data_IF_342541471484
#
_entry.id   IF_342541471484
#
_cell.length_a   1.000
_cell.length_b   1.000
_cell.length_c   1.000
_cell.angle_alpha   90.00
_cell.angle_beta   90.00
_cell.angle_gamma   90.00
#
_symmetry.space_group_name_H-M   'P 1'
#
loop_
_entity.id
_entity.type
_entity.pdbx_description
1 polymer ?
#
# COMPACT_ATOMS: atom_id res chain seq x y z
N UNK A 1 -30.04 1.65 11.70
CA UNK A 1 -29.53 0.38 12.17
C UNK A 1 -27.63 0.37 12.26
N UNK A 2 -27.35 0.28 13.70
CA UNK A 2 -25.67 0.62 13.72
C UNK A 2 -25.72 -0.90 12.76
N UNK A 3 -24.23 -0.26 11.80
CA UNK A 3 -23.55 -1.57 10.82
C UNK A 3 -22.53 -1.45 11.94
N UNK A 4 -22.31 -2.36 12.33
CA UNK A 4 -21.07 -2.72 13.31
C UNK A 4 -19.75 -2.99 12.50
N UNK A 5 -19.38 -1.59 12.92
CA UNK A 5 -17.87 -1.30 12.19
C UNK A 5 -17.07 -2.63 12.74
N UNK A 6 -16.89 -3.55 12.25
CA UNK A 6 -15.94 -4.98 12.30
C UNK A 6 -16.09 -5.76 11.63
N UNK A 7 -17.36 -5.96 10.72
CA UNK A 7 -17.32 -6.76 10.01
C UNK A 7 -16.43 -6.37 8.56
N UNK A 8 -15.50 -7.29 7.49
CA UNK A 8 -15.17 -6.47 6.46
C UNK A 8 -16.02 -6.42 5.58
N UNK A 9 -15.74 -5.19 4.71
CA UNK A 9 -16.69 -4.51 3.72
C UNK A 9 -16.94 -6.14 2.76
N UNK A 10 -18.65 -5.34 2.23
CA UNK A 10 -19.38 -6.29 1.42
C UNK A 10 -18.53 -6.06 -0.19
N UNK A 11 -18.16 -5.06 -0.73
CA UNK A 11 -17.35 -5.15 -2.14
C UNK A 11 -16.51 -3.72 -1.79
N UNK A 12 -14.99 -3.15 -2.77
CA UNK A 12 -14.60 -2.23 -2.64
C UNK A 12 -14.71 -1.15 -3.24
N UNK A 13 -14.87 0.07 -3.00
CA UNK A 13 -13.93 1.12 -4.70
C UNK A 13 -12.82 0.78 -4.64
N UNK A 14 -12.61 0.56 -6.18
CA UNK A 14 -11.39 0.75 -6.15
C UNK A 14 -10.44 1.97 -6.89
N UNK A 15 -9.16 2.25 -6.25
CA UNK A 15 -8.42 2.89 -6.77
C UNK A 15 -7.07 2.45 -7.29
N UNK A 16 -6.41 2.78 -8.69
CA UNK A 16 -5.43 2.48 -8.95
C UNK A 16 -4.17 3.63 -8.79
N UNK A 17 -3.03 3.51 -8.49
CA UNK A 17 -2.03 4.09 -8.30
C UNK A 17 -1.07 3.34 -8.92
N UNK A 18 -0.44 4.40 -10.07
CA UNK A 18 0.41 3.80 -10.72
C UNK A 18 1.63 5.13 -11.27
N UNK A 19 2.65 4.79 -11.83
CA UNK A 19 3.41 5.81 -12.65
C UNK A 19 4.94 5.91 -12.22
N UNK A 20 5.80 6.47 -11.26
CA UNK A 20 6.99 6.57 -11.03
C UNK A 20 6.91 6.97 -9.64
N UNK A 21 8.51 7.42 -9.40
CA UNK A 21 8.86 7.47 -7.64
C UNK A 21 7.34 8.27 -6.71
N UNK A 22 7.37 9.77 -7.57
CA UNK A 22 6.31 10.02 -6.92
C UNK A 22 4.55 10.00 -6.77
N UNK A 23 4.46 9.08 -7.32
CA UNK A 23 3.00 7.79 -7.56
C UNK A 23 3.21 7.28 -6.34
N UNK A 24 4.25 6.53 -5.97
CA UNK A 24 4.40 5.63 -4.45
C UNK A 24 5.60 6.23 -3.31
N UNK A 25 5.65 5.61 -2.67
CA UNK A 25 6.22 5.74 -1.09
C UNK A 25 8.16 6.12 -1.27
N UNK A 26 7.89 7.54 -1.51
CA UNK A 26 9.19 7.96 -1.69
C UNK A 26 9.33 9.46 -0.91
N UNK A 27 8.60 10.11 0.60
CA UNK A 27 9.06 10.09 1.27
C UNK A 27 9.34 9.79 2.36
N UNK A 28 10.24 10.55 2.65
CA UNK A 28 11.63 9.94 3.72
C UNK A 28 11.36 10.58 5.18
N UNK A 29 10.34 10.89 5.32
CA UNK A 29 10.16 11.50 6.51
C UNK A 29 9.60 9.93 7.39
N UNK A 30 9.73 10.14 9.44
CA UNK A 30 9.53 8.53 9.88
C UNK A 30 8.06 8.60 9.85
N UNK A 31 7.82 7.37 9.59
CA UNK A 31 6.33 6.90 9.35
C UNK A 31 5.64 6.82 10.93
N UNK A 32 4.94 7.19 10.78
CA UNK A 32 3.65 7.94 11.91
C UNK A 32 2.88 6.34 12.18
N UNK A 33 2.45 5.21 12.48
CA UNK A 33 1.46 4.36 12.40
C UNK A 33 0.77 4.64 13.55
N UNK A 34 0.54 5.16 14.62
CA UNK A 34 -0.12 4.90 15.75
C UNK A 34 -0.74 6.58 15.42
N UNK A 35 -0.74 7.36 14.34
CA UNK A 35 -1.47 8.31 14.35
C UNK A 35 -1.55 8.70 12.46
N UNK A 36 -0.95 9.24 11.96
CA UNK A 36 -1.37 9.51 10.36
C UNK A 36 -1.43 8.53 9.71
N UNK A 37 -0.40 7.89 9.59
CA UNK A 37 0.02 6.64 9.06
C UNK A 37 -1.02 5.73 8.98
N UNK A 38 -1.64 5.76 10.66
CA UNK A 38 -2.29 4.33 11.24
C UNK A 38 -3.32 3.56 9.70
N UNK A 39 -3.09 2.34 9.60
CA UNK A 39 -3.99 1.52 8.89
C UNK A 39 -5.71 1.76 9.13
N UNK A 40 -6.74 1.38 8.11
CA UNK A 40 -7.97 1.55 8.55
C UNK A 40 -8.38 0.56 8.49
N UNK A 41 -9.11 -0.68 8.67
CA UNK A 41 -9.96 -1.94 8.90
C UNK A 41 -10.42 -1.80 7.72
N UNK A 42 -11.52 -0.50 6.96
CA UNK A 42 -11.95 -0.48 5.52
C UNK A 42 -11.49 -0.22 4.28
N UNK A 43 -9.55 0.58 4.08
CA UNK A 43 -8.49 0.16 3.20
C UNK A 43 -7.98 -0.65 3.58
N UNK A 44 -7.86 -1.58 1.71
CA UNK A 44 -6.81 -2.75 1.82
C UNK A 44 -6.20 -2.45 1.00
N UNK A 45 -5.46 -3.39 0.37
CA UNK A 45 -4.83 -3.41 -0.97
C UNK A 45 -4.16 -4.31 -1.51
N UNK A 46 -4.01 -4.40 -2.88
CA UNK A 46 -3.77 -5.45 -3.76
C UNK A 46 -2.17 -6.09 -3.22
N UNK A 47 -1.81 -7.71 -2.29
CA UNK A 47 -0.39 -7.71 -2.39
C UNK A 47 0.40 -8.04 -3.55
N UNK A 48 1.34 -7.31 -3.33
CA UNK A 48 2.80 -7.80 -4.46
C UNK A 48 4.16 -8.68 -3.38
N UNK A 49 4.36 -8.24 -2.72
CA UNK A 49 5.65 -8.71 -1.50
C UNK A 49 5.43 -10.01 -1.09
N UNK A 50 6.08 -10.78 -0.62
CA UNK A 50 5.72 -12.36 -0.16
C UNK A 50 5.19 -12.16 1.89
N UNK A 51 5.56 -11.14 2.12
CA UNK A 51 5.17 -10.89 3.54
C UNK A 51 3.84 -9.28 3.44
N UNK A 52 3.22 -9.12 4.38
CA UNK A 52 2.17 -7.80 4.46
C UNK A 52 2.50 -7.04 5.03
N UNK A 53 3.79 -7.09 5.89
CA UNK A 53 4.61 -6.00 6.38
C UNK A 53 6.44 -6.94 6.23
N UNK A 54 7.39 -5.88 6.83
CA UNK A 54 8.62 -6.70 7.16
C UNK A 54 8.06 -7.68 8.21
N UNK A 55 8.99 -8.67 7.65
CA UNK A 55 8.63 -9.64 8.84
C UNK A 55 7.34 -10.24 9.39
N UNK A 56 6.17 -9.47 8.47
CA UNK A 56 4.98 -10.05 8.90
C UNK A 56 4.48 -11.26 8.40
N UNK A 57 3.23 -11.54 8.18
CA UNK A 57 2.21 -12.34 8.13
C UNK A 57 2.47 -13.02 6.41
N UNK A 58 2.72 -14.36 5.90
CA UNK A 58 2.76 -14.60 4.30
C UNK A 58 1.83 -13.78 3.37
N UNK A 59 2.03 -13.11 2.10
CA UNK A 59 0.63 -13.04 1.61
C UNK A 59 1.43 -13.50 -0.13
N UNK A 60 0.58 -13.66 -1.08
CA UNK A 60 0.50 -14.17 -2.03
C UNK A 60 0.10 -12.43 -3.20
N UNK A 61 0.62 -13.14 -4.18
CA UNK A 61 0.02 -11.78 -5.44
C UNK A 61 -1.32 -11.75 -5.58
N UNK A 62 -1.68 -10.58 -5.46
CA UNK A 62 -3.19 -9.96 -5.21
C UNK A 62 -3.92 -10.52 -4.39
N UNK A 63 -3.55 -11.31 -3.05
CA UNK A 63 -4.29 -10.79 -1.90
C UNK A 63 -4.50 -9.79 -1.56
N UNK A 64 -5.75 -9.59 -0.78
CA UNK A 64 -6.47 -8.66 0.06
C UNK A 64 -5.88 -8.61 1.16
N UNK A 65 -5.00 -7.56 1.25
CA UNK A 65 -4.27 -7.04 2.74
C UNK A 65 -4.52 -5.64 3.01
N UNK A 66 -4.17 -5.52 4.81
CA UNK A 66 -4.22 -4.17 5.04
C UNK A 66 -3.31 -3.06 4.14
N UNK A 67 -3.75 -1.83 4.24
CA UNK A 67 -2.93 -0.85 3.31
C UNK A 67 -2.27 -0.11 4.72
N UNK A 68 -1.24 0.34 4.31
CA UNK A 68 -0.04 1.47 5.48
C UNK A 68 0.57 2.11 4.41
N UNK A 69 1.33 2.62 5.08
CA UNK A 69 2.21 4.09 4.10
C UNK A 69 3.05 3.75 3.47
N UNK A 70 3.62 2.25 3.42
CA UNK A 70 4.18 1.80 2.25
C UNK A 70 3.88 0.70 1.42
N UNK A 71 3.04 0.73 0.53
CA UNK A 71 2.34 0.10 -0.30
C UNK A 71 3.36 -1.03 -1.41
N UNK A 72 2.55 -1.86 -1.59
CA UNK A 72 2.60 -2.79 -2.41
C UNK A 72 3.39 -3.02 -3.83
N UNK A 73 3.74 -1.55 -4.43
CA UNK A 73 3.92 -0.76 -5.13
C UNK A 73 4.55 -1.96 -6.48
N UNK A 74 5.35 -1.66 -7.77
CA UNK A 74 5.93 -2.60 -8.07
C UNK A 74 7.43 -2.76 -7.27
N UNK A 75 7.86 -2.03 -7.02
CA UNK A 75 9.73 -1.30 -6.36
C UNK A 75 8.96 -1.42 -5.15
N UNK A 76 9.80 -2.25 -4.59
CA UNK A 76 9.61 -1.99 -2.80
C UNK A 76 10.33 -1.22 -1.44
N UNK A 77 9.71 -0.52 -1.44
CA UNK A 77 10.33 0.39 -0.34
C UNK A 77 10.74 0.41 0.71
N UNK A 78 9.72 -0.81 1.63
CA UNK A 78 9.58 -0.85 2.93
C UNK A 78 11.14 -1.34 3.82
N UNK A 79 12.41 -1.57 2.57
CA UNK A 79 13.28 -2.57 3.66
C UNK A 79 14.36 -0.49 3.76
N UNK A 80 13.60 0.52 3.48
CA UNK A 80 14.37 2.19 3.30
C UNK A 80 14.01 2.73 4.71
N UNK A 81 14.29 2.63 5.61
CA UNK A 81 14.15 2.79 7.17
C UNK A 81 14.36 4.54 7.19
N UNK A 82 13.69 4.65 7.49
CA UNK A 82 14.19 6.31 8.22
C UNK A 82 15.19 5.77 9.72
N UNK A 83 16.46 6.98 9.43
CA UNK A 83 17.53 6.78 10.89
C UNK A 83 17.41 6.79 12.03
N UNK A 84 15.47 7.09 12.25
CA UNK A 84 15.19 6.97 13.74
C UNK A 84 14.20 6.16 14.35
N UNK A 85 13.94 5.09 13.04
CA UNK A 85 12.74 4.28 12.92
C UNK A 85 12.74 3.42 14.23
N UNK A 86 11.51 2.99 14.82
CA UNK A 86 11.25 1.76 15.94
C UNK A 86 10.75 0.93 14.68
N UNK A 87 11.69 0.01 14.62
CA UNK A 87 10.52 -1.36 13.70
C UNK A 87 9.80 -2.43 14.13
N UNK A 88 10.00 -1.78 15.77
CA UNK A 88 8.63 -2.99 16.89
C UNK A 88 7.64 -2.07 16.60
N UNK A 89 7.27 -1.01 16.01
CA UNK A 89 6.03 0.19 15.80
C UNK A 89 5.67 0.54 14.73
N UNK A 90 6.39 -0.69 13.77
CA UNK A 90 5.67 -0.71 12.61
C UNK A 90 6.49 0.86 11.68
N UNK A 91 7.39 1.38 11.90
CA UNK A 91 7.76 2.10 11.30
C UNK A 91 8.81 2.05 10.19
N UNK A 92 8.33 0.84 9.25
CA UNK A 92 9.22 0.59 8.14
C UNK A 92 9.33 1.81 7.24
N UNK A 93 10.15 1.26 6.25
CA UNK A 93 9.98 1.91 5.03
C UNK A 93 9.83 3.83 4.72
N UNK A 94 9.78 4.10 3.76
CA UNK A 94 9.32 5.75 3.35
C UNK A 94 7.69 5.30 3.38
N UNK A 95 7.22 6.56 3.18
CA UNK A 95 6.04 7.14 3.18
C UNK A 95 5.31 7.20 1.88
N UNK A 96 4.38 6.59 1.29
CA UNK A 96 3.06 7.32 0.02
C UNK A 96 1.96 7.83 0.44
N UNK A 97 1.40 8.38 -0.51
CA UNK A 97 0.18 9.21 -0.26
C UNK A 97 -0.79 8.37 -0.42
N UNK A 98 -0.86 7.00 -0.94
CA UNK A 98 -1.95 6.53 -1.29
C UNK A 98 -2.85 6.07 -0.52
N UNK A 99 -2.44 5.57 1.20
CA UNK A 99 -3.00 5.58 2.43
C UNK A 99 -4.10 6.38 2.65
N UNK A 100 -3.32 7.99 2.78
CA UNK A 100 -3.93 9.32 2.88
C UNK A 100 -5.24 9.60 2.12
N UNK A 101 -4.69 9.62 0.78
CA UNK A 101 -6.17 9.77 0.09
C UNK A 101 -6.74 8.74 0.20
N UNK A 102 -7.14 7.72 0.22
CA UNK A 102 -8.35 6.54 0.94
C UNK A 102 -9.03 6.66 1.78
N UNK A 103 -7.91 7.20 3.27
CA UNK A 103 -8.19 7.90 4.38
C UNK A 103 -8.99 9.11 3.78
N UNK A 104 -9.02 9.97 3.29
CA UNK A 104 -9.82 11.30 2.90
C UNK A 104 -11.08 10.87 1.97
N UNK A 105 -11.11 10.02 1.19
CA UNK A 105 -12.27 9.31 0.60
C UNK A 105 -13.25 8.74 1.02
N UNK A 106 -12.82 7.88 1.94
CA UNK A 106 -13.87 6.50 2.78
C UNK A 106 -14.53 7.29 3.72
N UNK A 107 -15.21 8.53 3.79
CA UNK A 107 -16.33 9.30 4.54
C UNK A 107 -17.07 9.86 3.74
N UNK A 108 -16.87 9.18 2.21
CA UNK A 108 -17.55 9.93 1.40
C UNK A 108 -18.06 8.72 0.50
N UNK A 109 -17.84 7.20 0.89
CA UNK A 109 -18.36 6.23 0.62
C UNK A 109 -19.52 5.32 1.11
N UNK A 110 -20.83 4.50 1.52
CA UNK A 110 -21.18 3.68 2.07
C UNK A 110 -20.40 3.21 3.20
N UNK A 111 -21.28 2.73 4.31
CA UNK A 111 -20.61 2.36 5.66
C UNK A 111 -20.09 0.40 5.17
N UNK A 112 -21.04 -0.16 4.09
CA UNK A 112 -20.36 -1.44 4.14
C UNK A 112 -19.57 -1.67 3.00
N UNK A 113 -18.96 -0.35 2.30
CA UNK A 113 -18.30 -0.72 1.07
C UNK A 113 -16.47 -0.21 1.64
N UNK A 114 -15.44 -0.50 1.25
CA UNK A 114 -13.75 -0.16 1.47
C UNK A 114 -13.85 0.55 0.46
N UNK A 115 -11.96 0.64 0.51
CA UNK A 115 -11.31 0.83 -0.43
C UNK A 115 -10.05 0.27 -0.60
N UNK A 116 -10.03 0.03 -2.01
CA UNK A 116 -8.88 -1.11 -2.09
C UNK A 116 -8.24 -0.09 -3.43
N UNK A 117 -7.28 -0.17 -2.40
CA UNK A 117 -5.54 0.54 -3.62
C UNK A 117 -5.15 -0.53 -4.47
N UNK A 118 -4.89 -0.46 -5.56
CA UNK A 118 -4.36 -1.00 -6.51
C UNK A 118 -3.15 -0.82 -6.54
N UNK A 119 -1.55 -0.70 -5.80
CA UNK A 119 -0.30 -0.16 -6.10
C UNK A 119 0.63 -1.03 -7.15
N UNK A 120 1.02 -0.09 -8.43
CA UNK A 120 1.82 -0.43 -9.50
C UNK A 120 2.57 0.46 -9.87
N UNK A 121 2.85 1.28 -8.77
CA UNK A 121 4.15 2.56 -9.59
C UNK A 121 5.26 1.60 -9.21
N UNK A 122 6.80 2.32 -10.18
CA UNK A 122 7.77 1.50 -10.26
C UNK A 122 8.85 3.25 -10.32
N UNK A 123 9.61 3.47 -9.14
CA UNK A 123 10.61 4.65 -9.55
C UNK A 123 11.81 4.08 -10.24
N UNK A 124 11.58 5.57 -11.21
CA UNK A 124 12.55 5.55 -12.11
C UNK A 124 12.17 5.15 -13.45
N UNK A 125 10.95 4.67 -13.41
CA UNK A 125 10.11 3.95 -15.07
C UNK A 125 9.78 4.98 -15.80
N UNK A 126 9.90 4.95 -16.91
CA UNK A 126 10.28 6.21 -17.86
C UNK A 126 9.51 5.39 -19.84
N UNK A 127 8.73 6.30 -19.94
CA UNK A 127 8.67 6.01 -21.69
C UNK A 127 9.59 5.34 -22.74
N UNK A 128 10.79 6.23 -22.67
CA UNK A 128 11.59 6.13 -23.44
C UNK A 128 13.29 5.54 -23.21
N UNK A 129 13.18 5.21 -21.81
CA UNK A 129 14.44 4.72 -21.33
C UNK A 129 14.29 3.45 -19.87
N UNK A 130 14.79 3.08 -19.69
CA UNK A 130 14.59 1.62 -18.97
C UNK A 130 14.88 0.38 -19.37
N UNK A 131 14.95 -0.90 -18.57
CA UNK A 131 14.86 -2.07 -19.53
C UNK A 131 13.09 -2.82 -19.09
N UNK A 132 12.96 -3.37 -20.00
CA UNK A 132 11.90 -3.93 -20.33
C UNK A 132 11.28 -4.84 -18.88
N UNK A 133 12.63 -5.54 -18.21
CA UNK A 133 12.22 -6.31 -16.97
C UNK A 133 11.45 -7.44 -17.77
N UNK A 134 10.36 -8.41 -16.81
CA UNK A 134 9.59 -9.06 -17.03
C UNK A 134 8.25 -9.50 -16.30
N UNK A 135 7.03 -10.27 -16.90
CA UNK A 135 5.98 -10.49 -16.38
C UNK A 135 5.75 -11.86 -15.66
N UNK A 136 4.91 -11.66 -14.59
CA UNK A 136 4.27 -13.26 -14.10
C UNK A 136 3.37 -13.61 -14.01
N UNK A 137 2.44 -14.45 -14.18
CA UNK A 137 0.97 -14.27 -13.49
C UNK A 137 0.82 -14.22 -12.07
N UNK A 138 1.85 -15.20 -12.09
CA UNK A 138 1.98 -15.32 -10.40
C UNK A 138 2.82 -14.44 -9.01
N UNK A 139 3.07 -13.38 -9.91
CA UNK A 139 3.82 -12.58 -8.79
C UNK A 139 4.08 -11.20 -9.28
N UNK A 140 3.29 -10.61 -10.94
CA UNK A 140 2.95 -9.28 -11.80
C UNK A 140 4.58 -9.14 -12.04
N UNK A 141 4.48 -7.55 -12.41
CA UNK A 141 5.84 -7.07 -13.43
C UNK A 141 7.46 -7.60 -11.91
N UNK A 142 8.50 -7.83 -12.26
CA UNK A 142 9.88 -7.58 -11.90
C UNK A 142 9.80 -6.33 -11.35
N UNK A 143 10.98 -6.25 -10.05
CA UNK A 143 11.14 -4.65 -9.71
C UNK A 143 12.90 -4.77 -10.59
#
# INVERSE_FOLDING_TARGET
VAVSATSDPEYYFVVVLAGQSNGMSYGEGLPLPETYDRPDPRIKQLARRSTVTPGGAACKYNDIIPADHCLHDVQDMSRLNHPKADLSKGQYGTVGQGLHIAKKLLPFIPANAGILLVPCCRGGSAFTTGADGTYSDASGASE
#
